data_IF_667551443198
#
_entry.id   IF_667551443198
#
_cell.length_a   1.000
_cell.length_b   1.000
_cell.length_c   1.000
_cell.angle_alpha   90.00
_cell.angle_beta   90.00
_cell.angle_gamma   90.00
#
_symmetry.space_group_name_H-M   'P 1'
#
loop_
_entity.id
_entity.type
_entity.pdbx_description
1 polymer ?
#
# COMPACT_ATOMS: atom_id res chain seq x y z
N UNK A 1 -20.01 -2.53 8.29
CA UNK A 1 -18.50 -2.59 8.51
C UNK A 1 -17.74 -1.07 8.05
N UNK A 2 -17.72 -0.49 7.21
CA UNK A 2 -17.17 0.45 7.03
C UNK A 2 -17.47 1.56 7.87
N UNK A 3 -18.03 1.67 9.09
CA UNK A 3 -17.70 2.44 10.28
C UNK A 3 -16.63 2.14 11.12
N UNK A 4 -16.21 0.84 10.76
CA UNK A 4 -15.09 0.40 11.44
C UNK A 4 -13.54 1.44 10.78
N UNK A 5 -13.71 1.67 9.66
CA UNK A 5 -12.40 2.45 8.84
C UNK A 5 -12.48 3.62 9.60
N UNK A 6 -13.77 4.37 10.48
CA UNK A 6 -13.32 5.62 10.67
C UNK A 6 -13.81 5.48 12.33
N UNK A 7 -13.55 4.57 12.93
CA UNK A 7 -13.08 4.51 14.59
C UNK A 7 -11.61 4.98 15.13
N UNK A 8 -11.34 5.63 16.35
CA UNK A 8 -10.36 6.25 16.47
C UNK A 8 -8.98 5.43 16.09
N UNK A 9 -9.48 3.89 16.51
CA UNK A 9 -7.65 2.83 16.57
C UNK A 9 -7.36 3.29 15.04
N UNK A 10 -7.91 3.34 14.04
CA UNK A 10 -7.99 3.31 12.34
C UNK A 10 -7.33 4.63 12.14
N UNK A 11 -7.84 5.74 12.87
CA UNK A 11 -7.33 7.09 12.44
C UNK A 11 -5.71 7.21 13.33
N UNK A 12 -5.30 6.50 14.40
CA UNK A 12 -4.17 6.47 14.98
C UNK A 12 -3.38 5.68 13.64
N UNK A 13 -4.03 4.16 13.32
CA UNK A 13 -3.17 3.82 12.50
C UNK A 13 -2.68 4.62 11.67
N UNK A 14 -3.55 5.38 10.82
CA UNK A 14 -3.11 6.81 10.03
C UNK A 14 -2.01 7.67 10.01
N UNK A 15 -2.30 8.10 11.18
CA UNK A 15 -1.69 9.02 11.58
C UNK A 15 -0.01 8.41 12.19
N UNK A 16 0.16 6.64 12.53
CA UNK A 16 1.11 6.33 13.26
C UNK A 16 2.31 6.12 12.37
N UNK A 17 3.39 5.13 12.53
CA UNK A 17 4.17 5.27 11.83
C UNK A 17 4.09 4.88 10.56
N UNK A 18 5.00 4.47 9.30
CA UNK A 18 4.86 3.98 7.85
C UNK A 18 4.60 3.02 7.99
N UNK A 19 5.08 2.28 9.40
CA UNK A 19 5.19 0.85 8.52
C UNK A 19 3.39 0.35 9.32
N UNK A 20 2.68 0.84 10.44
CA UNK A 20 1.86 0.74 10.76
C UNK A 20 1.21 0.91 9.36
N UNK A 21 1.15 2.23 9.08
CA UNK A 21 0.01 2.57 8.07
C UNK A 21 -0.18 1.28 6.74
N UNK A 22 1.14 1.19 6.44
CA UNK A 22 1.15 0.14 5.71
C UNK A 22 0.68 -0.78 5.48
N UNK A 23 0.72 -1.50 6.74
CA UNK A 23 0.19 -2.85 6.92
C UNK A 23 -1.53 -3.09 7.12
N UNK A 24 -1.75 -1.78 7.35
CA UNK A 24 -2.88 -1.35 7.45
C UNK A 24 -3.66 -1.67 6.35
N UNK A 25 -3.43 -0.69 5.55
CA UNK A 25 -3.43 -0.69 3.74
C UNK A 25 -3.60 -1.78 2.95
N UNK A 26 -2.71 -2.96 3.59
CA UNK A 26 -2.17 -3.68 2.93
C UNK A 26 -3.10 -4.59 3.39
N UNK A 27 -3.32 -4.78 4.32
CA UNK A 27 -4.80 -5.94 5.03
C UNK A 27 -6.03 -5.19 4.36
N UNK A 28 -6.75 -3.93 4.24
CA UNK A 28 -7.94 -3.36 3.84
C UNK A 28 -7.67 -3.57 2.65
N UNK A 29 -6.64 -3.26 1.82
CA UNK A 29 -6.53 -3.43 0.57
C UNK A 29 -6.88 -4.53 -0.03
N UNK A 30 -6.00 -5.44 0.28
CA UNK A 30 -6.27 -7.00 0.21
C UNK A 30 -7.88 -7.80 0.39
N UNK A 31 -8.76 -7.33 1.03
CA UNK A 31 -9.69 -7.37 0.85
C UNK A 31 -10.45 -7.12 0.09
N UNK A 32 -10.18 -6.07 -0.60
CA UNK A 32 -11.44 -5.27 -1.23
C UNK A 32 -10.60 -5.95 -2.64
N UNK A 33 -9.76 -6.07 -3.20
CA UNK A 33 -8.65 -6.13 -4.18
C UNK A 33 -8.21 -7.46 -4.38
N UNK A 34 -8.14 -8.63 -4.88
CA UNK A 34 -7.46 -9.82 -5.08
C UNK A 34 -6.23 -9.26 -5.83
N UNK A 35 -6.34 -8.29 -7.03
CA UNK A 35 -5.45 -8.09 -7.88
C UNK A 35 -4.24 -7.15 -7.13
N UNK A 36 -4.57 -6.13 -6.26
CA UNK A 36 -3.73 -6.15 -5.15
C UNK A 36 -2.47 -7.12 -4.43
N UNK A 37 -3.54 -8.02 -3.78
CA UNK A 37 -2.27 -8.94 -3.44
C UNK A 37 -1.40 -9.78 -4.46
N UNK A 38 -1.75 -10.23 -5.73
CA UNK A 38 -1.27 -10.47 -6.52
C UNK A 38 -0.03 -9.61 -6.81
N UNK A 39 -0.15 -8.70 -7.20
CA UNK A 39 1.29 -7.90 -7.61
C UNK A 39 1.81 -7.24 -6.57
N UNK A 40 1.45 -7.30 -5.41
CA UNK A 40 2.06 -7.13 -3.47
C UNK A 40 2.84 -8.38 -3.82
N UNK A 41 2.61 -9.83 -3.83
CA UNK A 41 3.27 -10.94 -3.79
C UNK A 41 4.43 -11.13 -4.63
N UNK A 42 3.94 -10.66 -5.80
CA UNK A 42 4.98 -10.72 -6.93
C UNK A 42 6.35 -9.71 -6.31
N UNK A 43 5.75 -8.25 -6.37
CA UNK A 43 6.79 -7.40 -5.89
C UNK A 43 7.59 -8.23 -4.40
N UNK A 44 7.16 -8.65 -3.95
CA UNK A 44 7.83 -9.28 -2.71
C UNK A 44 9.07 -10.12 -3.05
N UNK A 45 8.32 -11.16 -3.72
CA UNK A 45 8.78 -12.10 -4.75
C UNK A 45 10.25 -11.35 -5.19
N UNK A 46 10.25 -10.42 -6.65
CA UNK A 46 11.32 -10.16 -7.01
C UNK A 46 12.31 -9.77 -6.37
N UNK A 47 11.42 -8.65 -5.19
CA UNK A 47 12.66 -8.19 -4.27
C UNK A 47 13.66 -8.99 -3.55
N UNK A 48 12.78 -10.12 -2.61
CA UNK A 48 13.43 -11.00 -2.51
C UNK A 48 14.81 -11.99 -3.20
N UNK A 49 14.33 -11.93 -4.39
CA UNK A 49 15.04 -12.78 -5.56
C UNK A 49 16.26 -11.45 -5.83
N UNK A 50 15.97 -10.20 -5.75
CA UNK A 50 16.98 -9.51 -6.49
C UNK A 50 18.04 -9.11 -5.06
N UNK A 51 17.42 -9.17 -3.87
CA UNK A 51 18.37 -8.92 -2.70
C UNK A 51 19.23 -10.49 -2.65
N UNK A 52 18.55 -11.61 -2.19
CA UNK A 52 19.10 -12.99 -2.39
C UNK A 52 20.77 -12.97 -3.84
N UNK A 53 19.93 -12.40 -4.81
CA UNK A 53 21.23 -12.16 -5.80
C UNK A 53 22.25 -11.57 -5.31
N UNK A 54 21.88 -10.01 -4.73
CA UNK A 54 23.28 -9.23 -4.72
C UNK A 54 23.86 -10.21 -3.94
N UNK A 55 23.39 -10.63 -2.61
CA UNK A 55 24.08 -10.88 -1.51
C UNK A 55 24.85 -12.24 -1.66
N UNK A 56 24.58 -13.48 -2.29
CA UNK A 56 24.95 -14.47 -3.03
C UNK A 56 25.89 -14.65 -4.12
N UNK A 57 25.55 -13.55 -5.16
CA UNK A 57 26.70 -13.97 -6.28
C UNK A 57 28.34 -13.27 -6.28
N UNK A 58 28.93 -13.79 -6.53
CA UNK A 58 30.43 -13.26 -6.85
C UNK A 58 30.58 -12.49 -7.50
N UNK A 59 29.69 -12.88 -8.73
CA UNK A 59 29.80 -11.88 -10.05
C UNK A 59 28.79 -11.35 -10.11
N UNK A 60 28.36 -10.26 -10.87
CA UNK A 60 26.82 -9.28 -11.12
C UNK A 60 26.70 -9.38 -12.15
N UNK A 61 25.60 -10.04 -12.67
CA UNK A 61 24.97 -10.15 -14.00
C UNK A 61 24.32 -8.28 -14.24
N UNK A 62 24.88 -7.49 -15.11
CA UNK A 62 24.23 -6.14 -15.10
C UNK A 62 22.83 -6.80 -15.93
N UNK A 63 23.09 -7.15 -17.05
CA UNK A 63 21.67 -7.29 -17.58
C UNK A 63 20.41 -8.21 -16.47
N UNK A 64 21.00 -8.96 -16.13
CA UNK A 64 19.95 -9.69 -15.47
C UNK A 64 19.83 -8.92 -13.94
N UNK A 65 20.47 -8.50 -13.64
CA UNK A 65 20.04 -7.20 -12.60
C UNK A 65 19.10 -6.23 -12.87
N UNK A 66 19.37 -5.46 -14.31
CA UNK A 66 17.97 -4.97 -15.23
C UNK A 66 16.76 -5.11 -15.39
N UNK A 67 16.94 -6.87 -15.47
CA UNK A 67 15.45 -7.50 -16.05
C UNK A 67 14.69 -7.40 -14.13
N UNK A 68 15.42 -8.05 -13.06
CA UNK A 68 14.96 -7.49 -12.17
C UNK A 68 14.27 -6.11 -11.05
N UNK A 69 15.00 -5.11 -11.64
CA UNK A 69 14.87 -4.17 -11.54
C UNK A 69 13.68 -4.04 -12.56
N UNK A 70 13.56 -4.09 -13.59
CA UNK A 70 12.14 -3.74 -14.53
C UNK A 70 11.11 -4.16 -14.02
N UNK A 71 10.94 -5.69 -13.25
CA UNK A 71 10.10 -6.34 -13.03
C UNK A 71 10.16 -5.83 -11.62
N UNK A 72 10.72 -4.81 -10.15
CA UNK A 72 10.13 -4.51 -9.86
C UNK A 72 9.36 -2.88 -9.64
N UNK A 73 10.21 -2.37 -10.78
CA UNK A 73 9.17 -0.80 -11.04
C UNK A 73 7.45 -1.70 -12.08
N UNK A 74 7.87 -1.88 -12.67
CA UNK A 74 6.40 -2.48 -12.87
C UNK A 74 5.37 -3.62 -11.90
N UNK A 75 5.78 -3.91 -10.72
CA UNK A 75 5.38 -4.49 -9.82
C UNK A 75 4.66 -3.31 -8.64
N UNK A 76 5.67 -2.79 -8.48
CA UNK A 76 6.15 -1.53 -7.69
C UNK A 76 4.95 -0.60 -8.20
N UNK A 77 4.97 -0.26 -9.25
CA UNK A 77 4.25 0.95 -9.73
C UNK A 77 2.40 0.77 -9.24
N UNK A 78 2.27 -0.67 -9.73
CA UNK A 78 0.81 -1.25 -10.09
C UNK A 78 0.34 -0.77 -8.16
N UNK A 79 1.60 -1.63 -7.50
CA UNK A 79 1.27 -1.53 -5.66
C UNK A 79 0.57 -0.03 -5.39
N UNK A 80 2.08 1.20 -5.49
CA UNK A 80 1.73 2.13 -5.03
C UNK A 80 0.67 2.79 -5.93
N UNK A 81 -0.02 2.57 -6.71
CA UNK A 81 -0.95 2.85 -7.77
C UNK A 81 -2.46 2.53 -6.90
N UNK A 82 -2.49 1.25 -6.50
CA UNK A 82 -3.49 0.46 -5.22
C UNK A 82 -3.66 1.21 -4.25
N UNK A 83 -1.78 1.72 -3.85
CA UNK A 83 -2.34 2.41 -2.09
C UNK A 83 -2.79 3.75 -2.55
N UNK A 84 -2.45 4.25 -3.44
CA UNK A 84 -2.85 6.30 -3.94
C UNK A 84 -4.29 6.04 -3.93
N UNK A 85 -4.69 4.87 -4.61
CA UNK A 85 -6.16 4.92 -4.76
C UNK A 85 -7.00 4.81 -3.86
N UNK A 86 -6.72 3.99 -3.05
CA UNK A 86 -7.46 3.64 -1.23
C UNK A 86 -6.90 4.53 -0.76
N UNK A 87 -6.19 5.61 -0.31
CA UNK A 87 -5.93 6.76 0.53
C UNK A 87 -6.66 7.98 -0.31
N UNK A 88 -6.11 8.09 -1.33
CA UNK A 88 -8.14 9.69 -1.61
C UNK A 88 -8.84 8.68 -1.50
N UNK A 89 -9.51 7.38 -1.74
CA UNK A 89 -10.72 7.39 -1.69
C UNK A 89 -10.97 7.08 0.61
N UNK A 90 -10.09 6.87 0.85
CA UNK A 90 -10.39 6.77 2.47
C UNK A 90 -10.47 8.63 2.93
N UNK A 91 -9.36 9.72 2.05
CA UNK A 91 -9.36 10.82 2.67
C UNK A 91 -10.84 12.01 2.55
N UNK A 92 -11.10 11.16 1.30
CA UNK A 92 -12.54 11.65 0.69
C UNK A 92 -13.70 11.19 2.03
N UNK A 93 -13.37 10.13 1.89
CA UNK A 93 -14.64 9.43 3.15
C UNK A 93 -14.64 9.92 4.60
N UNK A 94 -13.60 10.14 4.98
CA UNK A 94 -13.53 10.82 6.42
C UNK A 94 -13.41 12.76 6.15
N UNK A 95 -13.12 13.30 5.20
CA UNK A 95 -13.44 14.49 4.53
C UNK A 95 -15.07 14.52 4.64
N UNK A 96 -16.02 14.07 3.72
CA UNK A 96 -17.10 13.69 3.89
C UNK A 96 -18.12 13.91 5.18
N UNK A 97 -17.39 12.79 6.43
CA UNK A 97 -18.01 12.80 7.42
C UNK A 97 -18.03 13.39 8.30
N UNK A 98 -16.37 14.82 7.59
CA UNK A 98 -16.06 15.98 9.02
C UNK A 98 -16.82 16.54 8.59
N UNK A 99 -17.03 16.87 7.01
CA UNK A 99 -17.92 18.03 6.69
C UNK A 99 -19.46 18.37 7.15
N UNK A 100 -20.16 16.69 7.38
CA UNK A 100 -21.39 16.42 8.05
C UNK A 100 -21.40 16.85 9.32
N UNK A 101 -20.28 16.71 10.48
CA UNK A 101 -20.38 17.46 11.92
C UNK A 101 -20.26 18.68 11.88
N UNK A 102 -19.17 19.10 10.77
CA UNK A 102 -19.15 20.75 10.91
C UNK A 102 -21.07 21.12 10.46
N UNK A 103 -21.24 20.55 9.51
CA UNK A 103 -22.90 21.08 9.43
C UNK A 103 -23.68 21.01 10.32
N UNK A 104 -23.79 19.94 11.10
CA UNK A 104 -24.79 19.55 11.92
C UNK A 104 -24.16 20.35 13.16
N UNK A 105 -23.01 20.96 13.49
CA UNK A 105 -22.60 21.60 14.55
C UNK A 105 -22.76 23.33 14.17
N UNK A 106 -23.32 23.61 13.17
CA UNK A 106 -23.46 24.59 12.86
C UNK A 106 -25.27 25.08 13.22
N UNK A 107 -26.06 24.35 12.65
CA UNK A 107 -27.61 24.09 12.75
C UNK A 107 -28.13 23.98 14.12
#
# INVERSE_FOLDING_TARGET
MNVVLFAPEDLQLIKGSPAGRRKFIDIELGQMKPLYLSDLSQYNHVLKQRNSYLKNSEKIDATFLEVLDSQLASFGSRVIHHRLEFIKKLEAKVKEKHTRLSDNKED
#
